data_IF_299275874726
#
_entry.id   IF_299275874726
#
_cell.length_a   1.000
_cell.length_b   1.000
_cell.length_c   1.000
_cell.angle_alpha   90.00
_cell.angle_beta   90.00
_cell.angle_gamma   90.00
#
_symmetry.space_group_name_H-M   'P 1'
#
loop_
_entity.id
_entity.type
_entity.pdbx_description
1 polymer ?
#
# COMPACT_ATOMS: atom_id res chain seq x y z
N UNK A 1 1.35 15.26 -0.78
CA UNK A 1 0.71 13.98 -1.83
C UNK A 1 -1.09 14.67 -1.62
N UNK A 2 -1.51 14.22 -3.01
CA UNK A 2 -2.61 14.61 -3.06
C UNK A 2 -3.51 13.17 -3.50
N UNK A 3 -4.46 13.05 -2.67
CA UNK A 3 -5.45 12.14 -2.83
C UNK A 3 -6.98 12.23 -4.01
N UNK A 4 -6.60 11.40 -4.96
CA UNK A 4 -8.29 11.11 -5.71
C UNK A 4 -8.67 9.84 -6.08
N UNK A 5 -10.06 10.40 -5.50
CA UNK A 5 -11.23 8.91 -5.87
C UNK A 5 -11.16 8.65 -7.43
N UNK A 6 -11.58 7.61 -7.53
CA UNK A 6 -11.88 7.43 -9.17
C UNK A 6 -11.18 7.88 -10.59
N UNK A 7 -12.19 8.23 -11.40
CA UNK A 7 -11.33 8.54 -12.46
C UNK A 7 -12.20 9.32 -13.35
N UNK A 8 -13.84 10.06 -11.87
CA UNK A 8 -14.91 11.34 -13.01
C UNK A 8 -14.13 12.18 -13.04
N UNK A 9 -12.96 12.74 -12.20
CA UNK A 9 -12.59 14.03 -12.35
C UNK A 9 -11.17 13.81 -12.07
N UNK A 10 -10.46 13.37 -12.88
CA UNK A 10 -8.71 12.66 -13.24
C UNK A 10 -8.32 14.52 -13.09
N UNK A 11 -6.96 14.07 -12.43
CA UNK A 11 -6.15 15.59 -12.29
C UNK A 11 -5.61 15.61 -13.62
N UNK A 12 -5.20 16.69 -13.67
CA UNK A 12 -4.39 17.54 -15.45
C UNK A 12 -2.77 16.62 -14.84
N UNK A 13 -2.73 15.46 -15.35
CA UNK A 13 -1.28 15.10 -15.19
C UNK A 13 -0.47 15.45 -16.18
N UNK A 14 1.11 16.02 -16.03
CA UNK A 14 1.80 16.25 -17.03
C UNK A 14 3.13 15.36 -17.21
N UNK A 15 3.65 14.55 -18.31
CA UNK A 15 4.42 13.13 -18.12
C UNK A 15 4.59 12.42 -16.96
N UNK A 16 3.08 11.80 -16.75
CA UNK A 16 3.10 11.30 -15.31
C UNK A 16 3.99 9.55 -15.56
N UNK A 17 4.35 9.44 -14.55
CA UNK A 17 5.03 8.05 -14.19
C UNK A 17 4.10 7.59 -12.98
N UNK A 18 4.19 6.64 -13.69
CA UNK A 18 3.18 5.82 -12.08
C UNK A 18 3.23 4.39 -12.24
N UNK A 19 2.59 3.91 -11.24
CA UNK A 19 3.08 2.53 -10.78
C UNK A 19 1.37 2.03 -10.09
N UNK A 20 0.80 0.52 -9.98
CA UNK A 20 0.14 -0.03 -9.76
C UNK A 20 0.06 -0.96 -8.97
N UNK A 21 -0.65 -1.08 -7.25
CA UNK A 21 -0.66 -2.59 -6.87
C UNK A 21 -1.62 -1.77 -5.29
N UNK A 22 -1.55 -2.71 -4.60
CA UNK A 22 -2.46 -2.53 -3.57
C UNK A 22 -1.42 -2.28 -2.45
N UNK A 23 0.25 -1.90 -2.28
CA UNK A 23 0.81 -1.51 -2.15
C UNK A 23 0.46 -1.22 -0.16
N UNK A 24 0.28 -2.80 0.29
CA UNK A 24 0.00 -2.99 1.74
C UNK A 24 1.20 -3.32 2.73
N UNK A 25 1.06 -2.81 3.30
CA UNK A 25 2.25 -2.28 4.49
C UNK A 25 3.20 -1.43 3.77
N UNK A 26 3.48 -0.97 2.47
CA UNK A 26 4.71 -0.12 1.86
C UNK A 26 5.81 -0.12 2.24
N UNK A 27 6.12 -1.73 2.10
CA UNK A 27 7.66 -2.02 2.65
C UNK A 27 8.37 -2.12 1.53
N UNK A 28 9.72 -2.14 2.20
CA UNK A 28 10.79 -2.25 1.27
C UNK A 28 11.15 -2.50 0.17
N UNK A 29 10.58 -3.67 -0.25
CA UNK A 29 10.42 -4.05 -2.04
C UNK A 29 9.25 -3.00 -2.57
N UNK A 30 8.21 -2.40 -1.71
CA UNK A 30 7.56 -0.97 -2.60
C UNK A 30 8.54 -0.14 -2.67
N UNK A 31 8.77 0.44 -2.20
CA UNK A 31 10.04 1.98 -1.60
C UNK A 31 10.50 1.67 -2.49
N UNK A 32 11.02 0.84 -3.42
CA UNK A 32 12.63 0.84 -4.34
C UNK A 32 11.66 1.19 -5.82
N UNK A 33 10.30 0.51 -5.87
CA UNK A 33 9.46 1.05 -7.38
C UNK A 33 9.23 1.87 -7.32
N UNK A 34 8.63 2.84 -5.55
CA UNK A 34 8.05 3.85 -5.39
C UNK A 34 9.39 5.28 -6.16
N UNK A 35 10.32 4.60 -5.00
CA UNK A 35 11.57 6.03 -5.52
C UNK A 35 11.97 6.26 -7.18
N UNK A 36 11.98 4.87 -8.03
CA UNK A 36 12.13 4.78 -8.92
C UNK A 36 10.66 5.81 -10.11
N UNK A 37 9.91 5.29 -9.80
CA UNK A 37 8.39 6.51 -10.00
C UNK A 37 8.87 7.96 -9.74
N UNK A 38 9.58 8.15 -8.34
CA UNK A 38 9.65 9.45 -8.29
C UNK A 38 10.53 9.79 -8.89
N UNK A 39 12.02 9.22 -9.14
CA UNK A 39 13.12 9.68 -9.94
C UNK A 39 12.60 9.87 -11.56
N UNK A 40 12.11 8.80 -11.98
CA UNK A 40 11.98 9.06 -13.14
C UNK A 40 10.88 10.57 -13.87
N UNK A 41 9.60 10.65 -12.46
CA UNK A 41 8.72 11.78 -13.13
C UNK A 41 9.95 13.16 -12.80
N UNK A 42 10.47 12.73 -12.05
CA UNK A 42 11.46 14.29 -11.40
C UNK A 42 12.24 14.56 -12.70
N UNK A 43 12.95 13.46 -13.47
CA UNK A 43 13.51 13.58 -14.33
C UNK A 43 13.07 13.82 -16.24
N UNK A 44 11.42 13.45 -15.76
CA UNK A 44 11.01 14.10 -17.14
C UNK A 44 9.70 15.55 -16.80
N UNK A 45 10.44 15.98 -16.11
CA UNK A 45 10.11 17.58 -15.21
C UNK A 45 8.11 16.82 -15.00
N UNK A 46 8.11 15.67 -14.55
CA UNK A 46 6.24 14.79 -14.65
C UNK A 46 5.76 15.15 -13.10
N UNK A 47 5.01 14.36 -12.86
CA UNK A 47 4.51 14.20 -11.72
C UNK A 47 4.49 12.40 -11.32
N UNK A 48 4.49 12.17 -10.17
CA UNK A 48 4.85 11.12 -9.69
C UNK A 48 3.20 10.05 -8.92
N UNK A 49 2.74 8.88 -9.78
CA UNK A 49 1.61 8.59 -9.46
C UNK A 49 1.75 7.08 -8.82
N UNK A 50 1.14 7.03 -7.53
CA UNK A 50 0.52 5.97 -7.25
C UNK A 50 -1.24 5.25 -7.51
N UNK A 51 -1.28 3.98 -8.31
CA UNK A 51 -2.61 3.65 -8.67
C UNK A 51 -2.44 2.66 -7.41
N UNK A 52 -3.96 2.32 -6.62
CA UNK A 52 -4.59 1.48 -5.54
C UNK A 52 -5.89 1.44 -5.45
N UNK A 53 -6.39 0.67 -4.87
CA UNK A 53 -7.55 0.00 -4.51
C UNK A 53 -7.66 0.23 -3.30
N UNK A 54 -9.10 0.37 -3.23
CA UNK A 54 -10.08 0.48 -2.60
C UNK A 54 -11.50 0.34 -2.10
N UNK A 55 -11.87 -0.87 -1.98
CA UNK A 55 -11.63 -1.39 -0.55
C UNK A 55 -10.59 -2.70 -1.40
N UNK A 56 -9.65 -3.33 -0.31
CA UNK A 56 -8.66 -4.14 -1.26
C UNK A 56 -8.91 -4.99 -1.77
N UNK A 57 -8.83 -5.83 -2.92
CA UNK A 57 -9.53 -6.87 -4.28
C UNK A 57 -10.01 -8.13 -3.81
N UNK A 58 -8.99 -8.69 -2.49
CA UNK A 58 -9.82 -9.86 -1.83
C UNK A 58 -11.16 -10.06 -1.24
N UNK A 59 -11.35 -8.30 -0.54
CA UNK A 59 -12.42 -8.12 -0.57
C UNK A 59 -13.76 -7.72 -0.80
N UNK A 60 -13.52 -7.07 -1.70
CA UNK A 60 -14.27 -7.21 -2.87
C UNK A 60 -15.15 -8.53 -3.44
N UNK A 61 -13.52 -9.56 -3.80
CA UNK A 61 -14.50 -10.61 -4.37
C UNK A 61 -14.47 -11.79 -3.52
N UNK A 62 -14.46 -11.32 -2.56
CA UNK A 62 -15.46 -12.64 -1.21
C UNK A 62 -14.14 -13.66 -1.32
N UNK A 63 -12.78 -12.98 -1.24
CA UNK A 63 -11.65 -14.46 -0.66
C UNK A 63 -11.06 -13.48 0.49
N UNK A 64 -11.43 -12.92 1.46
CA UNK A 64 -11.27 -11.99 2.59
C UNK A 64 -11.48 -13.29 3.78
N UNK A 65 -11.57 -14.47 3.77
CA UNK A 65 -11.14 -15.50 5.15
C UNK A 65 -10.43 -15.09 5.50
N UNK A 66 -9.88 -14.90 6.79
CA UNK A 66 -8.64 -14.70 7.17
C UNK A 66 -7.62 -13.81 6.99
N UNK A 67 -8.69 -12.63 6.27
CA UNK A 67 -7.31 -11.42 5.43
C UNK A 67 -6.88 -10.38 6.81
N UNK A 68 -5.82 -10.21 6.85
CA UNK A 68 -5.51 -9.37 7.68
C UNK A 68 -4.25 -8.55 6.49
N UNK A 69 -4.85 -7.19 7.03
CA UNK A 69 -3.65 -6.10 5.83
C UNK A 69 -2.50 -5.89 7.20
N UNK A 70 -1.41 -5.21 6.38
CA UNK A 70 -0.72 -4.69 7.31
C UNK A 70 -0.53 -3.92 7.35
N UNK A 71 -1.71 -2.61 6.35
CA UNK A 71 -2.18 -0.55 6.74
C UNK A 71 -3.46 -1.16 6.27
N UNK A 72 -4.24 -0.21 6.76
CA UNK A 72 -5.42 0.23 6.82
C UNK A 72 -5.45 1.46 5.40
N UNK A 73 -6.38 2.13 4.80
CA UNK A 73 -6.25 3.21 3.63
C UNK A 73 -5.76 4.33 4.32
N UNK A 74 -6.02 5.16 5.80
CA UNK A 74 -5.29 5.71 6.06
C UNK A 74 -3.82 5.60 6.16
N UNK A 75 -3.33 4.27 6.88
CA UNK A 75 -1.97 4.03 7.14
C UNK A 75 -1.33 4.18 5.75
N UNK A 76 -2.04 3.67 4.84
CA UNK A 76 -1.28 3.58 3.53
C UNK A 76 -0.87 4.62 3.16
N UNK A 77 -1.98 5.70 3.26
CA UNK A 77 -1.61 6.98 2.71
C UNK A 77 -0.57 7.86 3.45
N UNK A 78 -0.66 7.52 4.73
CA UNK A 78 0.51 8.33 5.25
C UNK A 78 1.66 7.57 4.85
N UNK A 79 1.89 6.29 4.70
CA UNK A 79 3.14 5.63 4.57
C UNK A 79 3.36 6.52 2.83
N UNK A 80 2.46 6.57 2.11
CA UNK A 80 2.88 7.10 0.86
C UNK A 80 3.25 8.00 0.56
N UNK A 81 2.76 9.06 1.79
CA UNK A 81 2.91 10.77 1.51
C UNK A 81 4.84 10.75 1.74
N UNK A 82 4.88 9.52 2.86
CA UNK A 82 6.31 9.92 3.07
C UNK A 82 7.66 9.37 2.13
N UNK A 83 6.81 8.83 0.98
CA UNK A 83 7.98 8.67 -0.11
C UNK A 83 8.02 9.19 -0.88
N UNK A 84 7.36 10.62 -0.53
CA UNK A 84 7.32 12.07 -1.64
C UNK A 84 6.67 11.93 -3.36
N UNK A 85 5.92 10.92 -2.89
CA UNK A 85 4.93 10.51 -4.18
C UNK A 85 3.77 11.88 -4.79
N UNK A 86 3.60 12.56 -5.72
CA UNK A 86 2.75 13.69 -5.84
C UNK A 86 1.23 13.30 -5.71
N UNK A 87 0.96 12.44 -6.51
CA UNK A 87 -0.49 11.71 -6.16
C UNK A 87 -0.71 10.41 -6.07
N UNK A 88 -1.70 10.13 -4.97
CA UNK A 88 -2.20 8.85 -5.51
C UNK A 88 -3.75 8.86 -5.91
N UNK A 89 -4.04 7.86 -7.14
CA UNK A 89 -5.24 7.42 -7.29
C UNK A 89 -5.68 6.50 -6.86
N UNK A 90 -7.01 6.17 -6.23
CA UNK A 90 -7.75 5.63 -5.63
C UNK A 90 -8.94 4.57 -6.49
N UNK A 91 -8.71 4.07 -7.26
CA UNK A 91 -9.66 2.72 -7.71
C UNK A 91 -10.48 2.01 -6.82
N UNK A 92 -11.80 2.65 -6.75
CA UNK A 92 -13.21 1.83 -6.64
C UNK A 92 -12.96 0.51 -6.90
N UNK A 93 -12.57 -0.42 -5.93
CA UNK A 93 -12.64 -1.93 -6.88
C UNK A 93 -14.13 -2.51 -6.03
N UNK A 94 -14.44 -2.48 -7.51
CA UNK A 94 -15.80 -3.43 -7.09
C UNK A 94 -15.94 -4.61 -8.28
N UNK A 95 -17.02 -5.62 -8.60
CA UNK A 95 -17.36 -6.40 -9.06
C UNK A 95 -17.30 -6.22 -10.36
N UNK A 96 -17.43 -4.79 -11.34
CA UNK A 96 -17.67 -4.43 -12.35
C UNK A 96 -16.44 -4.22 -12.73
N UNK A 97 -15.09 -3.61 -12.02
CA UNK A 97 -14.08 -2.94 -12.39
C UNK A 97 -12.85 -4.10 -12.61
N UNK A 98 -13.46 -5.62 -11.49
CA UNK A 98 -12.55 -6.96 -11.42
C UNK A 98 -12.58 -7.04 -12.31
N UNK A 99 -14.00 -6.93 -13.62
CA UNK A 99 -13.70 -8.00 -14.80
C UNK A 99 -13.23 -7.30 -16.10
N UNK A 100 -12.71 -6.02 -15.98
CA UNK A 100 -12.15 -5.46 -17.06
C UNK A 100 -11.28 -6.19 -17.70
N UNK A 101 -11.03 -6.35 -18.81
CA UNK A 101 -9.90 -6.73 -19.82
C UNK A 101 -8.59 -5.78 -19.12
N UNK A 102 -7.46 -6.63 -19.17
CA UNK A 102 -6.11 -5.64 -19.71
C UNK A 102 -5.86 -4.21 -20.33
N UNK A 103 -6.48 -4.62 -21.73
CA UNK A 103 -6.67 -3.39 -22.33
C UNK A 103 -7.59 -2.60 -21.97
N UNK A 104 -8.79 -3.01 -21.57
CA UNK A 104 -10.11 -1.76 -21.28
C UNK A 104 -8.88 -1.19 -19.96
N UNK A 105 -8.16 -1.84 -18.88
CA UNK A 105 -7.34 -1.11 -18.01
C UNK A 105 -6.62 -0.23 -18.70
N UNK A 106 -5.98 -0.55 -19.45
CA UNK A 106 -5.00 0.21 -20.14
C UNK A 106 -5.10 1.68 -20.80
N UNK A 107 -6.24 1.16 -21.74
CA UNK A 107 -7.11 2.09 -22.75
C UNK A 107 -7.44 3.03 -22.14
N UNK A 108 -8.38 2.78 -21.04
CA UNK A 108 -9.07 3.91 -20.90
C UNK A 108 -8.89 4.74 -19.59
N UNK A 109 -8.14 3.67 -18.69
CA UNK A 109 -7.68 4.54 -17.35
C UNK A 109 -6.10 4.71 -17.69
N UNK A 110 -5.44 4.15 -17.68
CA UNK A 110 -4.16 4.20 -17.38
C UNK A 110 -3.42 5.25 -19.18
N UNK A 111 -3.73 5.30 -19.87
CA UNK A 111 -3.53 5.78 -21.38
C UNK A 111 -4.87 7.18 -21.35
N UNK A 112 -6.07 6.68 -21.52
CA UNK A 112 -7.23 7.59 -21.64
C UNK A 112 -7.65 9.27 -20.62
N UNK A 113 -7.59 7.94 -19.37
CA UNK A 113 -8.19 9.35 -18.37
C UNK A 113 -6.70 9.61 -17.56
N UNK A 114 -5.98 8.86 -17.43
CA UNK A 114 -4.58 9.51 -16.22
C UNK A 114 -3.37 10.27 -17.94
N UNK A 115 -3.77 10.24 -18.70
CA UNK A 115 -2.71 10.42 -19.74
C UNK A 115 -1.04 9.61 -18.95
N UNK A 116 -0.81 9.03 -18.47
CA UNK A 116 0.62 8.15 -18.04
C UNK A 116 0.84 7.76 -19.51
N UNK A 117 2.22 8.72 -19.46
CA UNK A 117 3.47 8.23 -19.97
C UNK A 117 4.04 7.28 -20.06
N UNK A 118 4.70 6.88 -18.34
CA UNK A 118 5.57 5.67 -18.10
C UNK A 118 4.87 4.68 -17.09
N UNK A 119 5.07 3.92 -17.02
CA UNK A 119 4.41 2.69 -16.30
C UNK A 119 5.73 1.83 -15.33
N UNK A 120 5.97 2.00 -14.22
CA UNK A 120 7.28 1.55 -13.30
C UNK A 120 6.39 0.05 -12.75
N UNK A 121 6.74 -0.98 -13.27
CA UNK A 121 5.93 -2.35 -12.25
C UNK A 121 7.16 -2.74 -11.80
N UNK A 122 6.46 -4.20 -10.87
CA UNK A 122 8.05 -4.85 -10.15
C UNK A 122 7.57 -5.96 -11.31
N UNK A 123 8.56 -7.19 -10.86
CA UNK A 123 9.08 -8.47 -11.90
C UNK A 123 7.78 -9.26 -11.84
N UNK A 124 7.41 -9.60 -10.99
CA UNK A 124 6.07 -10.51 -10.73
C UNK A 124 4.40 -9.50 -10.66
N UNK A 125 4.81 -8.41 -11.72
CA UNK A 125 3.67 -7.66 -11.21
C UNK A 125 2.54 -8.14 -12.31
N UNK A 126 1.40 -8.59 -12.15
CA UNK A 126 0.39 -9.05 -13.39
C UNK A 126 -0.90 -8.53 -12.77
N UNK A 127 -1.45 -7.74 -13.91
CA UNK A 127 -3.11 -7.05 -13.82
C UNK A 127 -4.12 -7.51 -14.75
N UNK A 128 -5.50 -6.79 -14.52
CA UNK A 128 -6.23 -7.55 -15.07
C UNK A 128 -7.40 -8.59 -14.95
N UNK A 129 -8.37 -8.81 -15.46
CA UNK A 129 -8.94 -10.14 -15.00
C UNK A 129 -8.08 -11.05 -15.48
N UNK A 130 -8.34 -12.01 -14.70
CA UNK A 130 -7.56 -13.66 -14.43
C UNK A 130 -5.77 -12.78 -14.36
N UNK A 131 -5.45 -12.02 -14.17
CA UNK A 131 -3.86 -11.52 -14.27
C UNK A 131 -3.59 -12.14 -15.19
N UNK A 132 -3.88 -11.40 -16.51
CA UNK A 132 -3.45 -11.97 -17.71
C UNK A 132 -2.48 -10.50 -18.37
N UNK A 133 -2.89 -9.27 -17.81
CA UNK A 133 -1.56 -8.26 -18.15
C UNK A 133 0.02 -8.64 -16.97
N UNK A 134 0.61 -8.39 -18.34
CA UNK A 134 2.22 -8.94 -17.87
C UNK A 134 2.57 -8.08 -18.75
N UNK A 135 4.47 -7.71 -18.12
CA UNK A 135 4.97 -6.71 -18.65
C UNK A 135 4.77 -7.22 -20.21
N UNK A 136 5.36 -8.17 -20.90
CA UNK A 136 5.18 -8.26 -22.33
C UNK A 136 3.95 -7.95 -22.92
N UNK A 137 3.38 -8.05 -22.19
CA UNK A 137 1.68 -7.82 -23.00
C UNK A 137 1.53 -5.98 -22.96
N UNK A 138 2.59 -5.37 -22.18
CA UNK A 138 2.55 -4.09 -21.88
C UNK A 138 3.28 -3.47 -23.11
N UNK A 139 4.84 -4.11 -22.94
CA UNK A 139 5.05 -3.59 -24.04
C UNK A 139 5.08 -4.05 -25.41
N UNK A 140 4.01 -5.41 -25.58
CA UNK A 140 3.75 -5.26 -27.12
C UNK A 140 2.27 -4.81 -27.54
N UNK A 141 1.89 -4.32 -26.26
CA UNK A 141 0.19 -3.43 -26.50
C UNK A 141 0.66 -1.95 -27.22
N UNK A 142 2.24 -1.40 -26.75
CA UNK A 142 2.10 0.13 -27.02
C UNK A 142 1.30 1.13 -25.94
N UNK A 143 1.82 2.57 -26.20
CA UNK A 143 0.48 3.80 -25.51
C UNK A 143 1.59 4.45 -24.93
N UNK A 144 2.96 3.70 -24.09
CA UNK A 144 3.22 3.91 -22.61
C UNK A 144 4.90 3.40 -22.80
N UNK A 145 5.45 4.15 -22.24
CA UNK A 145 6.70 3.29 -21.65
C UNK A 145 6.66 2.41 -20.48
N UNK A 146 7.12 1.42 -20.51
CA UNK A 146 7.07 -0.08 -19.48
C UNK A 146 8.81 0.15 -19.18
N UNK A 147 8.92 0.04 -17.28
CA UNK A 147 9.83 -0.06 -16.81
C UNK A 147 9.50 -1.11 -15.90
N UNK A 148 10.72 -2.66 -15.89
CA UNK A 148 10.23 -3.20 -14.90
C UNK A 148 11.51 -3.23 -14.14
N UNK A 149 11.03 -3.34 -12.73
CA UNK A 149 12.11 -3.22 -11.15
C UNK A 149 12.59 -5.00 -11.55
N UNK A 150 13.66 -5.15 -11.30
CA UNK A 150 14.13 -6.56 -11.14
C UNK A 150 13.59 -6.74 -9.43
N UNK A 151 13.79 -8.26 -8.69
CA UNK A 151 13.26 -8.52 -7.86
C UNK A 151 14.50 -8.14 -6.67
N UNK A 152 13.92 -7.15 -5.79
CA UNK A 152 14.51 -7.06 -4.85
C UNK A 152 14.87 -8.35 -3.43
N UNK A 153 15.95 -8.86 -2.95
CA UNK A 153 16.22 -9.62 -1.80
C UNK A 153 17.18 -8.83 -1.39
N UNK A 154 16.29 -8.60 0.42
CA UNK A 154 17.69 -7.87 1.20
C UNK A 154 17.59 -9.21 2.14
N UNK A 155 19.22 -9.11 2.41
CA UNK A 155 19.91 -10.30 3.04
C UNK A 155 19.28 -11.79 2.68
N UNK A 156 19.15 -12.47 1.42
CA UNK A 156 18.89 -13.51 0.73
C UNK A 156 17.43 -13.81 1.19
N UNK A 157 16.93 -13.22 2.14
CA UNK A 157 15.13 -13.46 2.62
C UNK A 157 14.56 -12.96 0.96
N UNK A 158 13.04 -13.32 0.81
CA UNK A 158 12.30 -12.95 0.08
C UNK A 158 11.06 -11.88 1.17
N UNK A 159 11.29 -10.11 1.00
CA UNK A 159 10.60 -9.11 1.13
C UNK A 159 8.91 -9.48 0.71
N UNK A 160 8.47 -9.76 1.26
CA UNK A 160 6.61 -9.79 1.03
C UNK A 160 5.61 -9.29 1.85
N UNK A 161 4.66 -8.92 1.84
CA UNK A 161 3.51 -8.25 2.69
C UNK A 161 3.32 -9.82 3.19
N UNK A 162 3.26 -10.94 2.98
CA UNK A 162 2.96 -12.86 3.29
C UNK A 162 4.08 -12.59 4.35
N UNK A 163 5.39 -12.83 4.31
CA UNK A 163 6.53 -12.54 4.84
C UNK A 163 6.32 -11.59 6.52
N UNK A 164 6.00 -10.62 6.28
CA UNK A 164 5.94 -9.72 7.17
C UNK A 164 4.49 -9.82 7.88
N UNK A 165 3.44 -10.21 7.39
CA UNK A 165 1.86 -10.86 7.95
C UNK A 165 2.82 -12.07 9.67
N UNK A 166 3.22 -12.62 9.07
CA UNK A 166 3.70 -14.16 9.48
C UNK A 166 4.73 -13.78 10.71
N UNK A 167 5.86 -12.73 10.60
CA UNK A 167 6.77 -12.16 11.86
C UNK A 167 5.64 -11.61 12.60
N UNK A 168 5.14 -10.40 12.30
CA UNK A 168 4.08 -10.23 12.91
C UNK A 168 2.69 -10.94 13.93
N UNK A 169 2.75 -12.18 13.17
CA UNK A 169 1.75 -12.67 13.92
C UNK A 169 2.54 -13.95 14.96
N UNK A 170 3.83 -13.93 14.81
CA UNK A 170 4.83 -14.35 15.92
C UNK A 170 5.54 -13.73 16.82
N UNK A 171 5.19 -12.45 16.54
CA UNK A 171 5.18 -11.37 17.52
C UNK A 171 6.82 -10.51 17.03
N UNK A 172 7.16 -10.98 16.06
CA UNK A 172 8.75 -10.84 15.72
C UNK A 172 8.38 -8.98 15.11
N UNK A 173 7.95 -8.10 16.08
CA UNK A 173 8.36 -6.53 15.43
C UNK A 173 9.48 -6.19 14.70
N UNK A 174 10.69 -6.79 15.57
CA UNK A 174 11.55 -6.14 15.04
C UNK A 174 11.88 -6.81 13.51
N UNK A 175 11.96 -8.22 13.10
CA UNK A 175 11.75 -8.86 11.57
C UNK A 175 11.09 -8.21 10.85
N UNK A 176 9.65 -7.63 11.39
CA UNK A 176 9.07 -6.90 10.67
C UNK A 176 9.36 -5.46 10.15
N UNK A 177 9.57 -4.86 10.87
CA UNK A 177 10.45 -2.85 10.85
C UNK A 177 11.55 -3.35 9.90
N UNK A 178 12.63 -4.43 9.89
CA UNK A 178 13.67 -4.59 8.98
C UNK A 178 13.01 -4.81 7.54
N UNK A 179 11.85 -5.63 7.50
CA UNK A 179 11.53 -5.96 6.27
C UNK A 179 10.24 -5.12 5.89
N UNK A 180 9.90 -4.10 6.66
CA UNK A 180 9.06 -2.83 6.18
C UNK A 180 10.21 -2.06 5.45
N UNK A 181 11.19 -1.57 6.62
CA UNK A 181 11.94 -0.47 5.82
C UNK A 181 11.45 1.30 6.75
N UNK A 182 10.59 0.57 8.08
CA UNK A 182 9.90 1.61 8.78
C UNK A 182 9.14 1.03 9.92
N UNK A 183 8.80 1.53 11.25
CA UNK A 183 7.97 1.25 11.95
C UNK A 183 6.72 1.02 11.75
N UNK A 184 6.24 -0.86 12.24
CA UNK A 184 5.11 -0.79 11.48
C UNK A 184 3.57 0.01 12.54
N UNK A 185 2.65 0.78 11.75
CA UNK A 185 2.01 1.63 12.04
C UNK A 185 0.82 1.20 12.39
N UNK A 186 0.29 1.52 13.47
CA UNK A 186 -1.54 1.64 13.76
C UNK A 186 -2.35 2.89 13.74
N UNK A 187 -2.98 3.09 13.07
CA UNK A 187 -3.93 4.71 13.71
C UNK A 187 -5.30 3.20 13.93
N UNK A 188 -5.89 4.58 15.15
CA UNK A 188 -7.08 3.89 15.56
C UNK A 188 -7.43 4.69 16.69
N UNK A 189 -8.90 4.72 17.21
CA UNK A 189 -9.26 5.18 18.18
C UNK A 189 -9.48 4.75 19.32
N UNK A 190 -8.59 5.73 20.69
CA UNK A 190 -9.04 4.97 22.16
C UNK A 190 -9.99 5.83 22.57
N UNK A 191 -10.51 4.68 23.28
CA UNK A 191 -11.44 4.62 24.37
C UNK A 191 -11.30 5.41 25.69
N UNK A 192 -12.23 5.57 26.54
CA UNK A 192 -11.73 5.75 28.02
C UNK A 192 -10.66 4.93 28.85
N UNK A 193 -11.46 3.78 28.62
CA UNK A 193 -10.60 2.40 29.29
C UNK A 193 -9.15 2.20 28.37
N UNK A 194 -8.80 2.73 27.93
CA UNK A 194 -7.38 2.51 26.73
C UNK A 194 -7.49 1.81 25.81
N UNK A 195 -8.10 0.81 25.47
CA UNK A 195 -8.64 -0.18 24.47
C UNK A 195 -8.81 0.89 23.29
N UNK A 196 -7.55 0.48 22.02
CA UNK A 196 -7.72 1.03 20.73
C UNK A 196 -8.52 0.17 19.74
N UNK A 197 -9.52 0.98 19.15
CA UNK A 197 -10.65 0.60 18.44
C UNK A 197 -9.51 0.70 16.73
N UNK A 198 -9.09 -0.47 16.27
CA UNK A 198 -9.06 -0.48 14.96
C UNK A 198 -10.00 -0.79 13.90
N UNK A 199 -9.28 -0.93 12.64
CA UNK A 199 -9.69 -1.34 11.35
C UNK A 199 -10.48 -3.14 11.59
N UNK A 200 -10.86 -3.74 11.04
CA UNK A 200 -11.18 -4.96 11.01
C UNK A 200 -10.46 -5.96 10.60
N UNK A 201 -9.70 -5.48 9.19
CA UNK A 201 -8.94 -5.89 8.52
C UNK A 201 -7.50 -5.90 8.79
N UNK A 202 -7.46 -4.81 10.10
CA UNK A 202 -6.04 -4.27 10.50
C UNK A 202 -5.47 -5.47 11.43
N UNK A 203 -3.99 -6.18 10.58
CA UNK A 203 -3.38 -6.72 11.51
C UNK A 203 -2.73 -6.28 12.73
N UNK A 204 -2.99 -7.14 14.01
CA UNK A 204 -2.32 -6.81 15.01
C UNK A 204 -1.52 -7.83 15.47
N UNK A 205 -0.05 -7.54 15.85
CA UNK A 205 0.95 -8.28 16.20
C UNK A 205 0.55 -9.08 17.24
N UNK A 206 0.95 -10.50 17.58
CA UNK A 206 1.06 -11.86 18.86
C UNK A 206 0.67 -11.19 19.93
N UNK A 207 -0.16 -11.71 20.61
CA UNK A 207 -0.45 -11.18 22.24
C UNK A 207 1.11 -11.08 22.78
N UNK A 208 1.02 -9.59 23.70
CA UNK A 208 2.79 -9.41 24.23
C UNK A 208 2.54 -8.16 24.48
N UNK A 209 3.10 -7.50 25.23
CA UNK A 209 3.75 -5.94 25.20
C UNK A 209 4.87 -5.44 24.27
N UNK A 210 4.23 -4.44 23.83
CA UNK A 210 5.30 -3.61 23.09
C UNK A 210 5.88 -2.31 23.19
N UNK A 211 7.36 -2.19 22.94
CA UNK A 211 7.63 -0.65 23.31
C UNK A 211 7.25 0.07 21.92
N UNK A 212 6.96 0.82 21.69
CA UNK A 212 6.47 1.99 20.28
C UNK A 212 6.38 3.15 20.85
N UNK A 213 5.95 4.01 20.01
CA UNK A 213 5.45 5.87 20.02
C UNK A 213 4.14 5.71 19.90
N UNK A 214 3.65 6.36 20.88
CA UNK A 214 2.46 7.05 20.67
C UNK A 214 2.18 8.30 20.58
N UNK A 215 1.61 8.72 19.52
CA UNK A 215 1.81 10.17 19.19
C UNK A 215 3.24 10.98 18.66
N UNK A 216 4.24 9.92 18.58
CA UNK A 216 5.66 10.62 18.18
C UNK A 216 6.16 10.42 20.01
N UNK A 217 5.51 10.30 20.80
CA UNK A 217 6.07 9.80 22.07
C UNK A 217 6.36 8.16 22.56
N UNK A 218 7.62 8.66 22.94
CA UNK A 218 8.31 7.13 24.09
C UNK A 218 6.99 6.39 24.98
N UNK A 219 6.54 5.41 24.52
CA UNK A 219 5.21 4.58 25.60
C UNK A 219 5.24 3.33 24.85
N UNK A 220 4.33 2.52 25.69
CA UNK A 220 3.71 0.77 25.31
C UNK A 220 2.67 0.87 24.74
N UNK A 221 2.33 -0.02 24.57
CA UNK A 221 1.24 -0.87 24.09
C UNK A 221 1.04 -2.35 24.36
N UNK A 222 -0.39 -2.85 24.69
CA UNK A 222 -0.31 -4.25 25.15
C UNK A 222 -1.70 -5.01 23.85
N UNK A 223 -1.38 -5.80 23.23
CA UNK A 223 -1.84 -6.66 22.57
C UNK A 223 -2.18 -7.92 22.91
N UNK A 224 -3.74 -8.22 23.39
CA UNK A 224 -4.28 -8.95 24.19
C UNK A 224 -5.73 -9.78 24.07
N UNK A 225 -5.47 -10.97 23.80
CA UNK A 225 -7.06 -11.33 23.01
C UNK A 225 -7.21 -10.58 21.31
N UNK A 226 -6.44 -10.36 20.73
CA UNK A 226 -6.26 -9.48 19.33
C UNK A 226 -6.83 -8.25 19.75
N UNK A 227 -7.10 -7.68 21.00
CA UNK A 227 -7.39 -6.14 20.88
C UNK A 227 -5.86 -5.68 21.63
N UNK A 228 -6.00 -4.24 20.94
CA UNK A 228 -4.87 -3.39 21.46
C UNK A 228 -5.23 -2.55 22.08
N UNK A 229 -4.35 -1.96 23.45
CA UNK A 229 -4.50 -1.15 24.61
C UNK A 229 -2.95 -0.85 25.05
N UNK A 230 -3.51 0.64 25.24
CA UNK A 230 -2.75 1.56 25.61
C UNK A 230 -3.22 2.60 27.20
N UNK A 231 -2.52 3.53 28.28
CA UNK A 231 -2.62 3.64 28.61
C UNK A 231 -2.27 5.08 29.30
N UNK A 232 -1.96 6.14 28.49
CA UNK A 232 -1.57 7.42 27.79
C UNK A 232 -2.82 8.26 27.18
N UNK A 233 -3.21 7.94 26.30
CA UNK A 233 -4.38 9.07 25.46
C UNK A 233 -5.85 7.95 25.66
N UNK A 234 -6.51 8.61 25.28
CA UNK A 234 -8.34 8.57 26.14
C UNK A 234 -9.24 9.32 24.76
N UNK A 235 -10.16 8.77 24.52
CA UNK A 235 -11.44 9.44 23.84
C UNK A 235 -10.75 10.35 22.76
N UNK A 236 -9.78 9.52 21.78
CA UNK A 236 -9.30 10.77 20.35
C UNK A 236 -8.35 9.29 19.66
N UNK A 237 -8.64 9.77 17.94
CA UNK A 237 -7.38 8.96 17.46
C UNK A 237 -6.04 8.94 17.64
N UNK A 238 -5.65 8.14 17.50
CA UNK A 238 -3.97 7.91 17.80
C UNK A 238 -3.11 7.32 16.75
N UNK A 239 -1.76 7.72 16.78
CA UNK A 239 -0.67 7.03 15.70
C UNK A 239 0.05 6.48 16.75
N UNK A 240 0.25 4.87 16.12
CA UNK A 240 1.29 3.83 17.57
C UNK A 240 2.11 3.76 16.06
N UNK A 241 3.65 3.60 16.63
CA UNK A 241 4.55 3.40 15.62
C UNK A 241 5.46 1.78 16.78
N UNK A 242 5.38 0.80 16.48
CA UNK A 242 5.91 -0.88 16.85
C UNK A 242 7.60 -0.66 16.27
#
# INVERSE_FOLDING_TARGET
MKVIWGFDNPPALHNAVATVGSYDGVHSGHRILLDEVVRRARECNGESVVLTFEPHPRITLGNDEGLRLLSTFDEKCALLEATGIDYVVVIPFDRAFSRLSREEFIDNYIVGSLHIKQLVIGYNHYFGHNKQGSHSFLVEHGGLEVVEIEQYSAGGNKISSTTIRQALSQGNVALATEMLGHPYIIIGKADDEGRVAVDRYKLLPADGIYHCTICGKASQCEVRGGELFQQEYYSQEIEIRL
#
